data_IF_953680656056
#
_entry.id   IF_953680656056
#
_cell.length_a   1.000
_cell.length_b   1.000
_cell.length_c   1.000
_cell.angle_alpha   90.00
_cell.angle_beta   90.00
_cell.angle_gamma   90.00
#
_symmetry.space_group_name_H-M   'P 1'
#
loop_
_entity.id
_entity.type
_entity.pdbx_description
1 polymer ?
#
# COMPACT_ATOMS: atom_id res chain seq x y z
N UNK A 1 -38.43 62.02 22.85
CA UNK A 1 -38.78 60.87 23.14
C UNK A 1 -38.98 60.01 22.29
N UNK A 2 -38.93 58.68 21.54
CA UNK A 2 -37.84 58.09 21.91
C UNK A 2 -37.18 58.01 21.22
N UNK A 3 -35.55 58.12 21.31
CA UNK A 3 -34.65 57.35 20.27
C UNK A 3 -33.86 56.12 20.77
N UNK A 4 -34.66 54.77 20.57
CA UNK A 4 -33.72 53.73 21.08
C UNK A 4 -34.92 52.53 20.53
N UNK A 5 -34.49 51.87 19.20
CA UNK A 5 -34.86 50.44 19.31
C UNK A 5 -34.10 49.82 17.74
N UNK A 6 -32.82 50.62 17.35
CA UNK A 6 -32.40 49.85 16.05
C UNK A 6 -30.71 49.78 16.47
N UNK A 7 -30.10 49.37 17.72
CA UNK A 7 -28.81 49.30 17.99
C UNK A 7 -28.13 47.94 19.00
N UNK A 8 -29.62 47.11 18.66
CA UNK A 8 -29.56 45.93 19.74
C UNK A 8 -29.27 44.42 19.06
N UNK A 9 -29.73 44.52 17.23
CA UNK A 9 -29.86 43.43 16.89
C UNK A 9 -28.09 43.35 15.66
N UNK A 10 -26.96 44.17 15.87
CA UNK A 10 -25.99 44.29 14.86
C UNK A 10 -24.75 43.40 15.78
N UNK A 11 -24.74 43.66 17.15
CA UNK A 11 -23.63 42.95 17.96
C UNK A 11 -24.10 41.59 18.63
N UNK A 12 -24.42 40.62 17.72
CA UNK A 12 -24.46 39.28 18.00
C UNK A 12 -23.96 38.56 16.62
N UNK A 13 -23.22 38.96 15.46
CA UNK A 13 -22.60 37.93 14.17
C UNK A 13 -21.39 38.10 14.19
N UNK A 14 -20.71 38.93 15.28
CA UNK A 14 -19.28 39.23 15.03
C UNK A 14 -18.52 38.05 16.18
N UNK A 15 -19.03 37.32 16.87
CA UNK A 15 -18.22 36.66 17.85
C UNK A 15 -18.06 35.11 17.36
N UNK A 16 -18.37 34.44 16.57
CA UNK A 16 -17.81 33.49 16.33
C UNK A 16 -16.47 34.04 15.67
N UNK A 17 -15.62 33.91 16.95
CA UNK A 17 -13.95 33.28 16.54
C UNK A 17 -13.86 32.71 16.06
N UNK A 18 -13.91 32.15 14.78
CA UNK A 18 -12.95 31.04 14.46
C UNK A 18 -11.42 30.76 15.07
N UNK A 19 -11.41 30.45 16.37
CA UNK A 19 -10.18 29.79 16.98
C UNK A 19 -9.63 29.52 15.63
N UNK A 20 -8.54 29.94 15.02
CA UNK A 20 -7.52 29.49 14.36
C UNK A 20 -7.39 27.92 14.60
N UNK A 21 -7.53 26.67 14.36
CA UNK A 21 -7.06 25.21 14.58
C UNK A 21 -5.60 25.88 14.75
N UNK A 22 -5.24 25.65 15.72
CA UNK A 22 -3.50 25.18 15.49
C UNK A 22 -3.03 24.87 14.09
N UNK A 23 -2.67 25.71 12.81
CA UNK A 23 -2.31 25.26 11.81
C UNK A 23 -1.33 23.84 11.50
N UNK A 24 -1.94 22.58 11.78
CA UNK A 24 -1.34 21.86 10.82
C UNK A 24 -0.23 22.24 10.10
N UNK A 25 1.38 22.42 10.19
CA UNK A 25 2.00 22.30 9.46
C UNK A 25 2.21 21.26 9.37
N UNK A 26 1.76 20.28 8.37
CA UNK A 26 2.95 19.63 7.52
C UNK A 26 4.37 19.51 7.96
N UNK A 27 4.76 18.68 8.99
CA UNK A 27 6.07 19.13 9.07
C UNK A 27 6.90 17.88 8.45
N UNK A 28 6.77 18.63 7.41
CA UNK A 28 7.81 17.71 5.84
C UNK A 28 9.07 17.40 6.26
N UNK A 29 9.67 17.48 7.61
CA UNK A 29 10.54 17.29 8.02
C UNK A 29 10.70 15.70 8.42
N UNK A 30 9.74 15.32 8.55
CA UNK A 30 9.04 13.92 9.00
C UNK A 30 9.11 12.63 7.61
N UNK A 31 8.43 13.42 6.46
CA UNK A 31 8.26 13.03 5.43
C UNK A 31 9.94 12.34 4.48
N UNK A 32 9.41 11.47 4.18
CA UNK A 32 10.73 10.68 3.29
C UNK A 32 9.92 11.00 2.09
N UNK A 33 10.52 11.68 1.59
CA UNK A 33 10.29 11.98 -0.50
C UNK A 33 10.16 10.32 -0.69
N UNK A 34 8.62 9.98 -1.26
CA UNK A 34 8.48 8.08 -2.03
C UNK A 34 9.27 8.41 -3.31
N UNK A 35 10.25 7.15 -3.41
CA UNK A 35 10.89 7.71 -5.05
C UNK A 35 9.99 8.20 -5.80
N UNK A 36 10.89 8.89 -6.92
CA UNK A 36 10.05 9.65 -7.93
C UNK A 36 8.74 8.81 -8.54
N UNK A 37 7.81 9.52 -8.59
CA UNK A 37 6.80 8.84 -9.48
C UNK A 37 7.52 8.88 -11.20
N UNK A 38 7.48 8.02 -11.86
CA UNK A 38 8.06 7.89 -13.09
C UNK A 38 7.94 8.56 -13.76
N UNK A 39 9.28 9.47 -13.84
CA UNK A 39 9.92 11.14 -14.19
C UNK A 39 9.22 10.87 -15.89
N UNK A 40 9.01 10.10 -16.69
CA UNK A 40 8.34 9.94 -17.90
C UNK A 40 7.01 9.70 -18.03
N UNK A 41 6.46 10.58 -17.06
CA UNK A 41 4.51 10.81 -17.66
C UNK A 41 4.21 11.18 -18.89
N UNK A 42 3.71 10.46 -19.91
CA UNK A 42 3.63 11.04 -20.99
C UNK A 42 3.09 12.30 -21.75
N UNK A 43 2.59 13.01 -21.02
CA UNK A 43 1.94 13.93 -20.49
C UNK A 43 2.46 15.50 -20.09
N UNK A 44 3.41 15.23 -19.24
CA UNK A 44 4.16 15.87 -18.73
C UNK A 44 4.19 16.39 -17.53
N UNK A 45 2.50 15.86 -17.02
CA UNK A 45 1.88 15.94 -16.27
C UNK A 45 0.92 14.88 -15.90
N UNK A 46 -0.04 15.05 -14.86
CA UNK A 46 -1.13 13.97 -14.27
C UNK A 46 -2.09 13.98 -15.07
N UNK A 47 -2.52 14.31 -16.29
CA UNK A 47 -3.48 14.12 -17.23
C UNK A 47 -2.76 12.93 -17.96
N UNK A 48 -3.85 12.28 -17.96
CA UNK A 48 -3.72 10.90 -19.34
C UNK A 48 -3.81 11.48 -20.74
N UNK A 49 -2.91 10.74 -21.74
CA UNK A 49 -2.68 10.68 -22.81
C UNK A 49 -3.82 9.45 -23.41
N UNK A 50 -3.73 9.30 -24.98
CA UNK A 50 -4.22 8.39 -25.48
C UNK A 50 -2.73 8.13 -26.48
N UNK A 51 -2.12 7.10 -25.99
CA UNK A 51 -1.26 6.25 -26.90
C UNK A 51 -1.51 5.20 -27.85
N UNK A 52 -0.17 4.59 -28.39
CA UNK A 52 -0.51 3.52 -29.28
C UNK A 52 -0.37 2.30 -28.64
N UNK A 53 -1.76 1.34 -28.51
CA UNK A 53 -0.84 -0.20 -27.70
C UNK A 53 0.46 -0.37 -28.48
N UNK A 54 1.09 -1.25 -27.50
CA UNK A 54 2.24 -1.87 -27.91
C UNK A 54 1.96 -2.78 -28.69
N UNK A 55 2.64 -3.20 -29.69
CA UNK A 55 2.72 -4.30 -30.74
C UNK A 55 2.85 -5.56 -29.89
N UNK A 56 3.62 -5.97 -29.16
CA UNK A 56 3.69 -7.09 -28.43
C UNK A 56 2.91 -7.13 -27.23
N UNK A 57 1.85 -7.08 -27.00
CA UNK A 57 0.42 -6.88 -25.43
C UNK A 57 0.18 -8.57 -25.27
N UNK A 58 0.42 -8.65 -23.76
CA UNK A 58 0.27 -9.85 -23.35
C UNK A 58 -1.32 -10.05 -23.45
N UNK A 59 -1.86 -10.57 -23.37
CA UNK A 59 -3.61 -10.76 -22.68
C UNK A 59 -3.55 -12.34 -22.36
N UNK A 60 -4.07 -12.60 -20.70
CA UNK A 60 -4.39 -14.00 -20.60
C UNK A 60 -5.93 -14.27 -21.07
N UNK A 61 -6.21 -15.37 -21.72
CA UNK A 61 -7.42 -15.39 -21.74
C UNK A 61 -7.88 -16.50 -20.99
N UNK A 62 -9.75 -15.96 -20.32
CA UNK A 62 -10.40 -16.65 -19.05
C UNK A 62 -10.36 -18.01 -19.03
N UNK A 63 -10.41 -18.42 -20.50
CA UNK A 63 -11.06 -19.87 -20.65
C UNK A 63 -9.69 -20.61 -21.02
N UNK A 64 -8.38 -20.22 -20.77
CA UNK A 64 -7.36 -21.16 -21.23
C UNK A 64 -6.78 -21.87 -19.70
N UNK A 65 -7.23 -23.85 -19.84
CA UNK A 65 -7.03 -24.34 -18.98
C UNK A 65 -5.69 -24.54 -18.56
N UNK A 66 -4.81 -23.70 -19.05
CA UNK A 66 -3.55 -23.49 -18.90
C UNK A 66 -2.86 -22.11 -18.63
N UNK A 67 -3.76 -21.45 -18.24
CA UNK A 67 -3.02 -19.91 -17.96
C UNK A 67 -1.80 -19.49 -17.75
N UNK A 68 -1.10 -18.91 -18.60
CA UNK A 68 0.22 -18.90 -18.14
C UNK A 68 0.52 -17.65 -17.44
N UNK A 69 1.58 -17.68 -16.52
CA UNK A 69 1.79 -16.16 -16.20
C UNK A 69 2.39 -15.42 -16.61
N UNK A 70 2.08 -14.12 -16.73
CA UNK A 70 2.71 -13.14 -18.02
C UNK A 70 4.62 -13.33 -17.13
N UNK A 71 5.40 -12.94 -18.68
CA UNK A 71 6.98 -13.30 -18.73
C UNK A 71 7.36 -12.65 -17.19
N UNK A 72 6.60 -11.39 -16.99
CA UNK A 72 7.22 -10.01 -15.82
C UNK A 72 7.37 -11.26 -14.69
N UNK A 73 5.77 -11.63 -14.20
CA UNK A 73 5.45 -12.57 -12.99
C UNK A 73 6.41 -13.43 -13.02
N UNK A 74 6.04 -14.62 -14.30
CA UNK A 74 6.96 -16.16 -13.80
C UNK A 74 8.40 -15.23 -13.35
N UNK A 75 9.29 -14.96 -14.17
CA UNK A 75 10.63 -14.30 -14.27
C UNK A 75 10.53 -14.08 -12.52
N UNK A 76 9.70 -12.83 -11.84
CA UNK A 76 9.83 -12.77 -10.64
C UNK A 76 9.59 -13.84 -9.51
N UNK A 77 8.86 -14.54 -9.58
CA UNK A 77 8.52 -15.64 -9.09
C UNK A 77 9.66 -16.03 -8.96
N UNK A 78 10.15 -17.14 -10.11
CA UNK A 78 11.70 -17.92 -10.41
C UNK A 78 12.62 -17.02 -9.41
N UNK A 79 12.94 -15.99 -9.79
CA UNK A 79 13.82 -15.10 -9.07
C UNK A 79 13.90 -15.08 -7.87
N UNK A 80 12.51 -14.74 -7.13
CA UNK A 80 12.29 -14.66 -5.88
C UNK A 80 12.74 -16.03 -4.92
N UNK A 81 11.95 -17.23 -5.56
CA UNK A 81 11.80 -18.63 -5.36
C UNK A 81 14.09 -19.29 -5.26
N UNK A 82 14.21 -18.52 -5.80
CA UNK A 82 16.22 -18.28 -6.09
C UNK A 82 16.64 -17.83 -4.56
N UNK A 83 15.95 -16.83 -4.63
CA UNK A 83 16.73 -15.97 -3.32
C UNK A 83 16.25 -16.64 -1.88
N UNK A 84 14.76 -17.29 -2.09
CA UNK A 84 14.66 -17.81 -0.52
C UNK A 84 14.57 -18.96 -0.09
N UNK A 85 16.13 -19.61 -0.54
CA UNK A 85 16.37 -20.78 -0.29
C UNK A 85 17.18 -20.18 1.38
N UNK A 86 18.05 -19.52 1.51
CA UNK A 86 18.27 -19.14 2.70
C UNK A 86 17.45 -18.90 3.87
N UNK A 87 16.36 -17.89 3.49
CA UNK A 87 15.60 -17.72 4.39
C UNK A 87 14.60 -18.67 4.89
N UNK A 88 14.42 -19.93 3.80
CA UNK A 88 13.83 -21.19 4.31
C UNK A 88 14.76 -21.76 5.04
N UNK A 89 15.60 -21.83 4.72
CA UNK A 89 16.81 -22.95 6.03
C UNK A 89 16.87 -22.16 7.57
N UNK A 90 16.82 -20.74 7.23
CA UNK A 90 16.66 -19.52 8.75
C UNK A 90 15.20 -19.71 9.43
N UNK A 91 14.41 -19.49 8.61
CA UNK A 91 12.87 -20.06 9.25
C UNK A 91 12.90 -21.17 9.74
N UNK A 92 13.26 -22.13 9.01
CA UNK A 92 12.82 -23.68 9.48
C UNK A 92 13.45 -24.34 10.68
N UNK A 93 15.47 -23.87 10.75
CA UNK A 93 15.66 -24.08 11.98
C UNK A 93 15.38 -23.19 13.37
N UNK A 94 15.08 -22.03 12.63
CA UNK A 94 14.20 -20.93 14.36
C UNK A 94 12.97 -21.61 14.47
N UNK A 95 11.92 -22.55 13.99
CA UNK A 95 11.12 -22.96 14.35
C UNK A 95 10.97 -24.44 15.10
N UNK A 96 12.24 -24.97 15.06
CA UNK A 96 12.74 -26.38 16.02
C UNK A 96 11.42 -27.69 15.32
N UNK A 97 11.09 -27.72 14.28
CA UNK A 97 10.08 -28.30 14.27
C UNK A 97 10.56 -30.08 14.74
N UNK A 98 9.82 -30.92 15.66
CA UNK A 98 10.27 -32.04 16.06
C UNK A 98 10.25 -33.00 14.45
N UNK A 99 11.20 -34.02 14.53
CA UNK A 99 11.13 -35.07 13.78
C UNK A 99 11.22 -34.59 11.84
N UNK A 100 12.26 -33.14 12.11
CA UNK A 100 11.88 -32.28 10.94
C UNK A 100 13.45 -32.21 10.27
N UNK A 101 13.91 -32.86 9.22
CA UNK A 101 15.45 -32.12 8.77
C UNK A 101 15.37 -31.71 7.73
N UNK A 102 15.64 -30.26 8.06
CA UNK A 102 15.92 -29.26 6.82
C UNK A 102 16.56 -29.37 6.38
N UNK A 103 18.12 -30.02 6.65
CA UNK A 103 18.40 -30.35 5.12
C UNK A 103 18.10 -31.30 4.24
N UNK A 104 17.18 -32.36 4.36
CA UNK A 104 16.57 -32.93 3.72
C UNK A 104 15.46 -32.27 2.98
N UNK A 105 14.81 -31.65 3.79
CA UNK A 105 13.72 -30.53 2.85
C UNK A 105 13.97 -29.97 2.22
N UNK A 106 15.26 -28.93 2.00
CA UNK A 106 15.99 -28.17 1.16
C UNK A 106 16.14 -28.45 0.12
N UNK A 107 16.86 -30.62 0.15
CA UNK A 107 17.96 -30.75 -0.33
C UNK A 107 17.77 -30.65 -2.25
N UNK A 108 16.59 -30.62 -2.83
CA UNK A 108 16.24 -30.55 -4.23
C UNK A 108 16.30 -29.35 -4.32
N UNK A 109 15.53 -27.83 -3.74
CA UNK A 109 16.15 -26.57 -4.02
C UNK A 109 17.50 -26.60 -3.79
N UNK A 110 18.38 -26.90 -2.80
CA UNK A 110 19.40 -26.49 -3.16
C UNK A 110 20.11 -27.08 -4.17
N UNK A 111 19.68 -28.33 -4.50
CA UNK A 111 20.27 -28.93 -5.70
C UNK A 111 20.01 -28.51 -7.43
N UNK A 112 19.15 -28.32 -7.35
CA UNK A 112 18.07 -28.03 -8.53
C UNK A 112 17.36 -26.67 -8.34
N UNK A 113 18.22 -25.47 -7.65
CA UNK A 113 17.15 -24.47 -7.84
C UNK A 113 16.23 -24.46 -7.22
N UNK A 114 15.65 -23.34 -6.52
CA UNK A 114 14.55 -22.80 -5.21
C UNK A 114 13.72 -22.34 -6.93
N UNK A 115 12.43 -22.75 -6.66
CA UNK A 115 11.24 -23.04 -7.71
C UNK A 115 9.82 -23.06 -7.09
N UNK A 116 9.02 -22.12 -6.48
CA UNK A 116 7.54 -22.10 -5.92
C UNK A 116 6.93 -22.82 -6.41
N UNK A 117 6.65 -23.73 -5.43
CA UNK A 117 5.55 -24.83 -5.72
C UNK A 117 6.07 -26.69 -6.15
N UNK A 118 7.48 -26.36 -6.82
CA UNK A 118 8.21 -27.41 -6.95
C UNK A 118 9.30 -27.73 -6.32
N UNK A 119 9.92 -27.01 -6.17
CA UNK A 119 10.94 -27.58 -4.95
C UNK A 119 10.96 -26.78 -3.54
N UNK A 120 10.51 -25.61 -3.47
CA UNK A 120 10.01 -25.08 -2.44
C UNK A 120 8.35 -24.73 -2.11
N UNK A 121 7.76 -24.53 -1.24
CA UNK A 121 6.78 -24.28 -0.65
C UNK A 121 6.16 -23.21 -1.54
N UNK A 122 4.88 -22.93 -1.95
CA UNK A 122 4.47 -21.30 -2.91
C UNK A 122 3.48 -21.08 -1.88
N UNK A 123 3.85 -19.92 -0.86
CA UNK A 123 3.27 -19.28 -0.23
C UNK A 123 2.68 -17.64 -0.25
N UNK A 124 1.52 -17.59 -0.18
CA UNK A 124 0.72 -16.30 -0.15
C UNK A 124 0.21 -15.97 0.81
N UNK A 125 -0.27 -14.58 0.78
CA UNK A 125 -1.23 -13.64 2.05
C UNK A 125 -2.65 -13.53 1.11
N UNK A 126 -3.96 -13.68 1.43
CA UNK A 126 -5.01 -13.15 1.36
C UNK A 126 -5.62 -11.96 2.26
N UNK A 127 -5.99 -11.05 2.54
CA UNK A 127 -6.41 -9.98 3.03
C UNK A 127 -7.32 -9.49 2.85
N UNK A 128 -8.73 -9.71 3.43
CA UNK A 128 -9.49 -9.07 3.45
C UNK A 128 -9.99 -7.51 3.54
N UNK A 129 -11.35 -7.09 2.69
CA UNK A 129 -11.56 -5.60 2.83
C UNK A 129 -12.22 -5.28 4.31
N UNK A 130 -12.62 -3.82 4.99
CA UNK A 130 -12.64 -3.43 5.65
C UNK A 130 -12.18 -1.96 6.28
N UNK A 131 -11.78 -1.12 5.34
CA UNK A 131 -11.21 0.37 5.31
C UNK A 131 -10.06 0.20 6.49
N UNK A 132 -10.18 1.72 7.07
CA UNK A 132 -8.95 1.41 8.39
C UNK A 132 -8.45 0.41 8.91
N UNK A 133 -9.52 -0.47 9.51
CA UNK A 133 -9.68 -1.51 10.85
C UNK A 133 -8.93 -2.80 9.73
N UNK A 134 -9.09 -2.89 8.58
CA UNK A 134 -8.67 -3.93 7.78
C UNK A 134 -7.21 -3.52 7.02
N UNK A 135 -6.86 -2.47 7.28
CA UNK A 135 -5.77 -1.80 7.40
C UNK A 135 -4.70 -1.96 8.58
N UNK A 136 -5.45 -1.79 9.52
CA UNK A 136 -4.74 -2.04 10.84
C UNK A 136 -4.11 -3.34 10.93
N UNK A 137 -5.19 -4.48 11.02
CA UNK A 137 -5.58 -5.75 11.48
C UNK A 137 -4.24 -6.24 9.93
N UNK A 138 -4.39 -5.89 9.16
CA UNK A 138 -3.07 -6.53 7.53
C UNK A 138 -1.79 -6.09 8.24
N UNK A 139 -1.97 -4.79 8.47
CA UNK A 139 -0.73 -4.36 9.03
C UNK A 139 0.36 -5.32 10.11
N UNK A 140 -0.58 -5.44 11.39
CA UNK A 140 -0.19 -5.79 12.40
C UNK A 140 0.01 -7.02 12.04
N UNK A 141 -0.69 -8.23 11.21
CA UNK A 141 -0.35 -9.65 11.12
C UNK A 141 0.95 -9.70 9.94
N UNK A 142 1.12 -8.95 8.77
CA UNK A 142 2.13 -8.52 8.24
C UNK A 142 3.65 -8.51 8.79
N UNK A 143 3.30 -7.53 10.45
CA UNK A 143 4.51 -7.03 10.69
C UNK A 143 4.87 -8.25 11.99
N UNK A 144 3.71 -9.33 12.37
CA UNK A 144 4.02 -10.49 13.19
C UNK A 144 4.94 -11.39 12.37
N UNK A 145 4.36 -11.12 11.39
CA UNK A 145 5.70 -11.99 10.39
C UNK A 145 6.56 -11.80 9.94
N UNK A 146 7.38 -10.85 9.96
CA UNK A 146 8.36 -9.98 9.83
C UNK A 146 9.61 -10.16 10.25
N UNK A 147 10.75 -10.63 9.78
CA UNK A 147 11.73 -11.21 10.30
C UNK A 147 12.68 -10.22 10.84
N UNK A 148 12.55 -8.75 10.18
CA UNK A 148 12.93 -7.86 11.24
C UNK A 148 12.20 -7.23 12.11
N UNK A 149 11.02 -8.08 12.84
CA UNK A 149 10.57 -7.91 14.33
C UNK A 149 11.34 -8.66 15.62
N UNK A 150 12.04 -8.30 16.34
CA UNK A 150 12.47 -8.75 17.33
C UNK A 150 11.56 -10.20 18.02
N UNK A 151 10.45 -9.71 18.33
CA UNK A 151 9.49 -10.31 19.21
C UNK A 151 8.87 -11.47 18.20
N UNK A 152 9.02 -11.07 16.90
CA UNK A 152 8.51 -12.33 15.92
C UNK A 152 9.35 -13.60 15.92
N UNK A 153 10.70 -13.10 15.61
CA UNK A 153 12.01 -14.23 15.96
C UNK A 153 11.31 -14.94 17.33
N UNK A 154 11.43 -13.98 18.70
CA UNK A 154 11.11 -14.52 19.94
C UNK A 154 10.09 -15.84 19.87
N UNK A 155 9.18 -15.26 19.09
CA UNK A 155 7.72 -15.83 18.76
C UNK A 155 7.71 -17.20 17.97
N UNK A 156 9.28 -17.29 17.08
CA UNK A 156 9.30 -18.15 15.86
C UNK A 156 9.00 -18.10 15.13
N UNK A 157 7.59 -17.24 14.06
CA UNK A 157 7.05 -16.42 13.20
C UNK A 157 7.58 -15.66 12.45
N UNK A 158 8.20 -14.75 13.08
CA UNK A 158 9.60 -14.19 12.34
C UNK A 158 10.41 -15.04 10.27
N UNK A 159 9.88 -14.18 9.66
CA UNK A 159 10.52 -14.37 8.70
C UNK A 159 9.20 -15.28 7.87
N UNK A 160 8.26 -15.67 8.00
CA UNK A 160 7.11 -16.14 6.96
C UNK A 160 6.72 -15.09 6.01
N UNK A 161 6.49 -13.75 6.68
CA UNK A 161 6.55 -12.46 5.52
C UNK A 161 7.82 -12.63 4.05
N UNK A 162 8.84 -12.90 4.39
CA UNK A 162 9.67 -13.18 3.94
C UNK A 162 9.84 -14.25 2.37
N UNK A 163 8.97 -15.50 3.33
CA UNK A 163 8.96 -16.72 2.07
C UNK A 163 7.16 -16.47 1.59
N UNK A 164 7.01 -15.38 1.87
CA UNK A 164 5.64 -14.97 0.66
C UNK A 164 6.18 -14.86 -0.43
N UNK A 165 5.51 -15.14 -1.75
CA UNK A 165 5.46 -14.83 -2.94
C UNK A 165 4.67 -14.03 -3.33
N UNK A 166 3.23 -14.19 -2.64
CA UNK A 166 2.33 -13.62 -3.11
C UNK A 166 1.72 -12.68 -1.86
N UNK A 167 0.90 -11.61 -2.28
CA UNK A 167 0.03 -11.26 -1.20
C UNK A 167 -1.18 -10.16 -2.27
N UNK A 168 -2.29 -10.57 -1.62
CA UNK A 168 -3.56 -10.24 -2.35
C UNK A 168 -4.46 -9.49 -1.27
N UNK A 169 -4.79 -8.40 -1.59
CA UNK A 169 -5.78 -7.53 -0.60
C UNK A 169 -6.37 -6.84 -1.01
N UNK A 170 -7.60 -6.62 -1.08
CA UNK A 170 -8.68 -5.99 -1.29
C UNK A 170 -9.14 -4.80 -0.25
N UNK A 171 -9.61 -3.41 -0.73
CA UNK A 171 -10.54 -2.63 0.02
C UNK A 171 -9.12 -1.67 0.91
N UNK A 172 -9.93 -1.90 2.22
CA UNK A 172 -9.05 -1.66 3.07
C UNK A 172 -7.09 -2.00 3.37
N UNK A 173 -7.25 -3.33 3.07
CA UNK A 173 -5.97 -3.95 2.69
C UNK A 173 -4.92 -3.45 1.66
N UNK A 174 -5.77 -3.41 0.53
CA UNK A 174 -5.08 -2.66 -0.49
C UNK A 174 -4.33 -1.74 -0.36
N UNK A 175 -4.85 -0.72 0.05
CA UNK A 175 -4.41 0.84 1.00
C UNK A 175 -3.00 0.31 1.28
N UNK A 176 -3.07 -0.50 2.56
CA UNK A 176 -1.71 -1.10 2.77
C UNK A 176 -0.95 -1.41 1.67
N UNK A 177 -1.45 -2.81 1.11
CA UNK A 177 0.00 -3.49 0.23
C UNK A 177 0.11 -2.48 -0.96
N UNK A 178 -0.86 -1.65 -1.49
CA UNK A 178 -0.39 -0.68 -2.11
C UNK A 178 0.46 0.60 -2.05
N UNK A 179 0.52 0.91 -0.69
CA UNK A 179 1.16 2.35 0.14
C UNK A 179 2.72 1.30 0.44
N UNK A 180 2.57 0.56 0.61
CA UNK A 180 3.79 -0.44 1.44
C UNK A 180 4.55 -0.75 0.30
N UNK A 181 3.82 -1.30 -1.20
CA UNK A 181 5.19 -1.84 -1.95
C UNK A 181 5.72 -0.23 -2.68
N UNK A 182 4.71 0.87 -3.15
CA UNK A 182 5.66 1.76 -3.52
C UNK A 182 6.34 2.86 -2.60
N UNK A 183 6.43 1.93 -1.24
CA UNK A 183 7.52 2.75 -0.69
C UNK A 183 8.87 2.03 0.14
N UNK A 184 9.15 1.08 -1.46
CA UNK A 184 9.85 -0.08 -0.89
C UNK A 184 10.07 -0.50 0.15
N UNK A 185 8.52 -1.30 0.89
CA UNK A 185 8.59 -2.15 2.01
C UNK A 185 9.41 -1.69 3.15
N UNK A 186 9.05 -0.58 4.04
CA UNK A 186 9.53 -0.32 5.21
C UNK A 186 9.22 -0.99 6.31
N UNK A 187 9.74 -1.00 7.42
CA UNK A 187 8.63 -1.65 8.95
C UNK A 187 7.53 -1.23 8.78
N UNK A 188 6.78 -1.98 9.37
CA UNK A 188 5.51 -1.76 9.13
C UNK A 188 5.14 -0.54 10.20
N UNK A 189 6.19 -1.20 11.81
CA UNK A 189 6.05 -0.68 12.19
C UNK A 189 6.26 1.30 12.68
N UNK A 190 6.84 1.32 11.34
CA UNK A 190 7.73 2.59 11.23
C UNK A 190 6.58 3.66 10.45
N UNK A 191 5.58 3.01 10.44
CA UNK A 191 4.58 3.58 9.37
C UNK A 191 3.99 4.02 10.20
N UNK A 192 3.44 6.09 9.99
CA UNK A 192 2.51 6.44 10.32
C UNK A 192 1.62 6.88 9.04
N UNK A 193 0.07 6.38 9.70
CA UNK A 193 -1.07 6.25 8.76
C UNK A 193 -1.97 7.30 8.83
N UNK A 194 -1.75 8.00 10.29
CA UNK A 194 -2.36 10.11 10.44
C UNK A 194 -4.02 9.17 10.56
N UNK A 195 -3.98 8.05 11.18
CA UNK A 195 -5.56 7.40 11.42
C UNK A 195 -6.27 8.23 12.28
N UNK A 196 -5.39 8.88 13.02
CA UNK A 196 -5.95 10.05 14.69
C UNK A 196 -5.67 11.08 14.47
N UNK A 197 -5.88 11.29 13.14
CA UNK A 197 -5.56 13.19 12.61
C UNK A 197 -6.96 13.35 12.57
N UNK A 198 -7.74 14.55 12.69
CA UNK A 198 -8.57 15.27 12.72
C UNK A 198 -9.04 15.38 10.90
N UNK A 199 -9.64 15.14 10.30
CA UNK A 199 -9.93 15.26 8.54
C UNK A 199 -11.14 16.06 8.26
N UNK A 200 -11.71 16.72 9.04
CA UNK A 200 -13.26 17.48 9.10
C UNK A 200 -13.30 17.99 7.65
N UNK A 201 -14.46 17.74 6.92
CA UNK A 201 -14.48 18.66 5.68
C UNK A 201 -14.32 20.28 5.56
N UNK A 202 -14.46 20.49 7.05
CA UNK A 202 -15.03 21.91 6.97
C UNK A 202 -13.07 22.49 7.18
N UNK A 203 -12.08 21.59 7.83
CA UNK A 203 -11.03 22.15 7.74
C UNK A 203 -10.17 23.07 5.99
N UNK A 204 -10.28 24.40 6.53
CA UNK A 204 -9.38 25.02 4.99
C UNK A 204 -8.61 23.99 4.49
N UNK A 205 -8.00 23.37 4.85
CA UNK A 205 -6.32 22.36 4.65
C UNK A 205 -7.15 21.65 3.66
N UNK A 206 -7.97 20.31 3.65
CA UNK A 206 -9.52 19.45 3.38
C UNK A 206 -10.12 20.43 1.82
N UNK A 207 -10.46 21.45 2.59
CA UNK A 207 -11.01 22.44 1.19
C UNK A 207 -10.23 22.79 -0.15
N UNK A 208 -9.11 23.35 0.69
CA UNK A 208 -7.66 23.38 -0.21
C UNK A 208 -7.24 22.49 -0.76
N UNK A 209 -7.28 21.27 -0.36
CA UNK A 209 -7.19 19.92 -0.67
C UNK A 209 -8.03 19.49 -1.65
N UNK A 210 -9.12 19.83 -1.88
CA UNK A 210 -10.53 19.30 -2.70
C UNK A 210 -10.28 20.29 -4.02
N UNK A 211 -10.19 21.37 -3.80
CA UNK A 211 -9.73 22.51 -4.98
C UNK A 211 -8.54 21.71 -5.97
N UNK A 212 -7.61 21.21 -5.47
CA UNK A 212 -6.79 20.60 -6.00
C UNK A 212 -6.70 19.52 -7.04
N UNK A 213 -7.38 18.84 -6.27
CA UNK A 213 -7.64 17.47 -6.70
C UNK A 213 -9.18 17.29 -7.48
N UNK A 214 -9.82 18.86 -7.75
CA UNK A 214 -11.15 19.20 -8.63
C UNK A 214 -10.28 19.59 -10.15
N UNK A 215 -9.08 20.59 -9.91
CA UNK A 215 -8.21 20.60 -11.00
C UNK A 215 -8.01 19.71 -11.40
N UNK A 216 -7.07 18.15 -10.90
CA UNK A 216 -7.04 16.92 -11.79
C UNK A 216 -7.68 16.49 -12.29
N UNK A 217 -8.94 16.30 -12.04
CA UNK A 217 -10.30 16.07 -12.52
C UNK A 217 -10.30 16.31 -13.40
N UNK A 218 -10.93 17.91 -13.46
CA UNK A 218 -11.18 18.55 -14.77
C UNK A 218 -10.07 18.54 -15.86
N UNK A 219 -8.82 18.35 -15.48
CA UNK A 219 -7.51 17.73 -16.40
C UNK A 219 -7.99 16.35 -17.18
N UNK A 220 -8.36 15.18 -16.58
CA UNK A 220 -8.54 14.25 -16.83
C UNK A 220 -9.94 14.13 -17.78
N UNK A 221 -10.98 14.88 -17.39
CA UNK A 221 -11.90 15.61 -18.45
C UNK A 221 -11.70 16.11 -19.62
N UNK A 222 -10.97 16.91 -19.61
CA UNK A 222 -10.64 17.82 -20.71
C UNK A 222 -9.77 16.79 -21.45
N UNK A 223 -8.75 15.50 -20.84
CA UNK A 223 -8.26 14.93 -21.50
C UNK A 223 -9.43 14.13 -22.24
N UNK A 224 -10.58 14.45 -22.80
CA UNK A 224 -11.46 13.16 -22.75
C UNK A 224 -11.65 11.79 -22.18
N UNK A 225 -11.29 11.41 -21.05
CA UNK A 225 -11.77 10.08 -19.90
C UNK A 225 -12.89 10.53 -19.70
N UNK A 226 -13.25 9.53 -19.17
CA UNK A 226 -14.39 9.32 -18.07
C UNK A 226 -13.82 10.11 -16.35
N UNK A 227 -14.82 10.78 -15.92
CA UNK A 227 -14.75 10.41 -14.35
C UNK A 227 -15.99 10.29 -13.69
N UNK A 228 -15.59 10.10 -12.35
CA UNK A 228 -16.51 9.66 -11.63
C UNK A 228 -16.14 10.06 -9.49
N UNK A 229 -17.17 9.40 -9.02
CA UNK A 229 -17.03 10.01 -7.73
C UNK A 229 -15.08 8.94 -7.31
N UNK A 230 -15.04 8.14 -8.11
CA UNK A 230 -13.28 7.05 -7.61
C UNK A 230 -12.22 7.81 -7.79
N UNK A 231 -12.64 9.57 -8.37
CA UNK A 231 -11.02 9.85 -8.16
C UNK A 231 -11.27 11.29 -7.41
#
# INVERSE_FOLDING_TARGET
MNLTHHVIYLWCLFHFTVTPSTSYNLNRQRLTRRDAAISNSPSGNYAPVVDKCPTDFFTRQPNDAEAKLSKSESDYINTRAGHSIPLWEDYLNRVQLKDFDVNSFLHKAKQNGGKAGETLPNLGFSLSGGGARALCVTASILDAFDSRNEKANEGQVGGILQLANYAAGVSGSSWLLGSWATSNFPRISTLDWRLDEENDLWDWNVAKHFLKVWKIVKKKKKAGFHVSIVE
#
